data_IF_809802788940
#
_entry.id   IF_809802788940
#
_cell.length_a   1.000
_cell.length_b   1.000
_cell.length_c   1.000
_cell.angle_alpha   90.00
_cell.angle_beta   90.00
_cell.angle_gamma   90.00
#
_symmetry.space_group_name_H-M   'P 1'
#
loop_
_entity.id
_entity.type
_entity.pdbx_description
1 polymer ?
#
# COMPACT_ATOMS: atom_id res chain seq x y z
N UNK A 1 8.57 -2.10 14.31
CA UNK A 1 8.42 -0.74 14.30
C UNK A 1 6.70 -1.11 13.45
N UNK A 2 5.53 -0.98 14.63
CA UNK A 2 4.45 -0.98 14.01
C UNK A 2 4.19 0.44 13.12
N UNK A 3 3.61 0.13 12.21
CA UNK A 3 3.18 1.55 11.25
C UNK A 3 1.82 2.10 11.68
N UNK A 4 1.21 2.74 12.89
CA UNK A 4 0.13 2.76 13.04
C UNK A 4 -0.48 3.74 11.70
N UNK A 5 -1.57 3.09 11.10
CA UNK A 5 -1.95 3.66 9.73
C UNK A 5 -3.29 4.65 10.41
N UNK A 6 -3.30 5.63 11.10
CA UNK A 6 -4.42 6.56 11.64
C UNK A 6 -5.25 7.07 10.73
N UNK A 7 -6.46 6.92 10.58
CA UNK A 7 -7.69 7.74 9.84
C UNK A 7 -7.88 8.68 10.97
N UNK A 8 -6.99 9.89 11.00
CA UNK A 8 -7.71 10.72 12.13
C UNK A 8 -8.17 12.05 11.35
N UNK A 9 -9.28 11.93 11.39
CA UNK A 9 -9.97 13.08 11.07
C UNK A 9 -8.97 14.37 11.61
N UNK A 10 -8.15 14.85 10.70
CA UNK A 10 -8.02 16.30 11.29
C UNK A 10 -8.44 17.38 10.11
N UNK A 11 -9.59 17.96 10.52
CA UNK A 11 -9.88 19.68 9.96
C UNK A 11 -9.04 20.46 9.85
N UNK A 12 -7.94 20.21 8.82
CA UNK A 12 -7.32 21.70 8.78
C UNK A 12 -7.02 22.09 7.32
N UNK A 13 -6.51 22.52 6.55
CA UNK A 13 -6.48 23.36 5.64
C UNK A 13 -4.85 22.67 4.70
N UNK A 14 -3.98 21.49 5.44
CA UNK A 14 -3.28 21.06 4.76
C UNK A 14 -3.90 19.83 3.78
N UNK A 15 -5.05 20.16 3.60
CA UNK A 15 -5.65 18.53 3.55
C UNK A 15 -5.41 18.19 2.24
N UNK A 16 -5.26 19.12 0.83
CA UNK A 16 -4.86 18.25 -0.50
C UNK A 16 -3.94 17.51 -0.62
N UNK A 17 -2.91 17.56 -0.32
CA UNK A 17 -1.87 16.79 -0.46
C UNK A 17 -1.84 15.17 0.98
N UNK A 18 -2.27 15.73 2.29
CA UNK A 18 -2.74 14.51 2.91
C UNK A 18 -3.70 13.58 2.55
N UNK A 19 -4.63 14.04 1.52
CA UNK A 19 -5.93 13.76 1.69
C UNK A 19 -4.95 12.64 0.16
N UNK A 20 -4.61 13.37 -0.77
CA UNK A 20 -3.84 12.46 -1.87
C UNK A 20 -3.02 11.40 -1.53
N UNK A 21 -2.28 11.46 0.14
CA UNK A 21 -1.35 10.26 0.34
C UNK A 21 -2.28 9.15 1.28
N UNK A 22 -3.67 9.85 2.19
CA UNK A 22 -4.62 8.29 2.36
C UNK A 22 -4.89 8.20 1.25
N UNK A 23 -5.10 8.19 0.10
CA UNK A 23 -5.52 7.89 -1.09
C UNK A 23 -4.51 6.79 -2.02
N UNK A 24 -3.60 7.31 -1.55
CA UNK A 24 -2.38 6.14 -1.71
C UNK A 24 -1.91 5.17 -1.00
N UNK A 25 -2.36 5.33 0.15
CA UNK A 25 -1.63 4.39 0.99
C UNK A 25 -2.85 3.30 0.92
N UNK A 26 -3.92 3.84 0.98
CA UNK A 26 -5.38 2.71 0.32
C UNK A 26 -5.31 2.21 -0.77
N UNK A 27 -4.87 2.47 -1.98
CA UNK A 27 -4.79 2.17 -3.17
C UNK A 27 -4.10 0.47 -2.92
N UNK A 28 -2.46 0.87 -2.51
CA UNK A 28 -2.19 0.38 -1.86
C UNK A 28 -2.34 -0.93 -1.14
N UNK A 29 -2.72 -0.75 0.08
CA UNK A 29 -3.37 -1.61 0.76
C UNK A 29 -4.11 -2.62 0.21
N UNK A 30 -5.14 -2.11 -0.71
CA UNK A 30 -6.03 -2.44 -1.97
C UNK A 30 -5.23 -3.14 -2.74
N UNK A 31 -3.94 -3.22 -3.58
CA UNK A 31 -3.85 -3.94 -4.55
C UNK A 31 -3.11 -5.16 -3.84
N UNK A 32 -2.59 -5.38 -2.43
CA UNK A 32 -2.26 -6.43 -1.69
C UNK A 32 -3.28 -7.27 -0.99
N UNK A 33 -4.19 -6.71 -0.82
CA UNK A 33 -5.36 -7.13 0.15
C UNK A 33 -6.73 -7.07 -0.31
N UNK A 34 -6.82 -6.45 -1.67
CA UNK A 34 -8.21 -5.94 -1.72
C UNK A 34 -9.06 -7.64 -2.31
N UNK A 35 -7.99 -8.79 -2.65
CA UNK A 35 -9.04 -9.81 -3.23
C UNK A 35 -9.32 -10.75 -1.93
N UNK A 36 -9.01 -10.35 -0.47
CA UNK A 36 -9.70 -10.62 0.62
C UNK A 36 -10.86 -9.92 1.04
N UNK A 37 -11.63 -8.89 0.66
CA UNK A 37 -12.62 -8.24 0.61
C UNK A 37 -14.01 -9.10 -0.11
N UNK A 38 -15.21 -8.78 0.45
CA UNK A 38 -16.48 -9.54 0.22
C UNK A 38 -16.51 -8.85 -1.44
N UNK A 39 -17.11 -9.18 -2.34
CA UNK A 39 -17.31 -8.93 -3.63
C UNK A 39 -17.93 -7.51 -3.48
N UNK A 40 -19.02 -7.44 -3.01
CA UNK A 40 -19.88 -6.18 -3.20
C UNK A 40 -19.46 -5.30 -2.29
N UNK A 41 -18.26 -5.21 -1.49
CA UNK A 41 -17.73 -4.51 -1.15
C UNK A 41 -16.62 -4.12 -1.81
N UNK A 42 -15.92 -5.02 -2.17
CA UNK A 42 -14.79 -4.49 -3.15
C UNK A 42 -15.37 -3.91 -4.70
N UNK A 43 -16.64 -3.89 -4.96
CA UNK A 43 -17.20 -3.10 -6.17
C UNK A 43 -16.87 -1.95 -5.38
N UNK A 44 -17.40 -1.31 -4.35
CA UNK A 44 -17.89 0.15 -3.73
C UNK A 44 -16.23 0.65 -3.58
N UNK A 45 -15.07 -0.24 -3.11
CA UNK A 45 -13.74 0.11 -2.40
C UNK A 45 -13.36 0.47 -3.97
N UNK A 46 -13.24 -0.14 -4.71
CA UNK A 46 -12.72 -0.20 -6.42
C UNK A 46 -13.35 1.32 -7.09
N UNK A 47 -14.08 0.97 -7.33
CA UNK A 47 -15.41 2.73 -7.35
C UNK A 47 -14.56 4.12 -6.68
N UNK A 48 -14.33 3.80 -5.51
CA UNK A 48 -13.40 5.04 -4.81
C UNK A 48 -12.52 5.27 -4.89
N UNK A 49 -11.82 4.42 -5.21
CA UNK A 49 -9.99 4.37 -5.21
C UNK A 49 -9.65 4.27 -6.41
N UNK A 50 -10.36 3.69 -7.54
CA UNK A 50 -9.57 3.46 -8.73
C UNK A 50 -10.17 3.99 -9.57
N UNK A 51 -11.51 4.25 -10.12
CA UNK A 51 -12.53 4.77 -10.49
C UNK A 51 -12.47 6.44 -10.37
N UNK A 52 -12.25 7.19 -9.28
CA UNK A 52 -12.63 8.50 -8.97
C UNK A 52 -13.96 8.80 -8.78
N UNK A 53 -14.50 7.61 -8.55
CA UNK A 53 -16.33 8.32 -8.30
C UNK A 53 -16.22 8.62 -6.90
N UNK A 54 -17.60 9.98 -6.89
CA UNK A 54 -17.50 10.59 -5.61
C UNK A 54 -18.68 9.39 -5.11
N UNK A 55 -18.58 9.83 -3.56
CA UNK A 55 -19.66 9.07 -2.69
C UNK A 55 -20.88 9.17 -3.38
N UNK A 56 -21.63 10.08 -3.84
CA UNK A 56 -22.99 10.18 -4.62
C UNK A 56 -22.99 9.31 -5.60
N UNK A 57 -21.96 9.64 -6.44
CA UNK A 57 -22.12 8.90 -7.79
C UNK A 57 -21.89 7.36 -7.91
N UNK A 58 -21.71 6.61 -6.31
CA UNK A 58 -21.33 5.60 -5.89
C UNK A 58 -22.65 5.26 -5.39
N UNK A 59 -23.19 5.92 -4.51
CA UNK A 59 -24.87 5.74 -3.42
C UNK A 59 -25.50 5.65 -4.75
N UNK A 60 -25.71 6.68 -6.02
CA UNK A 60 -26.71 6.07 -6.87
C UNK A 60 -26.57 4.79 -8.24
N UNK A 61 -25.35 4.66 -7.98
CA UNK A 61 -24.90 3.22 -9.12
C UNK A 61 -26.07 2.28 -8.24
N UNK A 62 -25.85 2.01 -6.71
CA UNK A 62 -25.52 0.90 -5.92
C UNK A 62 -27.11 1.05 -5.06
N UNK A 63 -27.81 2.14 -5.12
CA UNK A 63 -28.89 2.17 -5.14
C UNK A 63 -29.00 2.58 -2.98
N UNK A 64 -27.76 3.02 -2.62
CA UNK A 64 -27.74 3.20 -1.40
C UNK A 64 -27.68 4.55 -1.27
N UNK A 65 -27.40 4.66 0.32
CA UNK A 65 -27.61 6.38 0.90
C UNK A 65 -26.11 6.48 0.71
N UNK A 66 -25.92 7.85 0.75
CA UNK A 66 -24.48 8.10 0.52
C UNK A 66 -23.96 8.21 2.08
N UNK A 67 -24.29 8.13 3.05
CA UNK A 67 -24.17 7.57 4.25
C UNK A 67 -23.41 5.99 4.05
N UNK A 68 -24.10 5.18 3.70
CA UNK A 68 -24.11 3.95 3.62
C UNK A 68 -22.60 3.44 2.94
N UNK A 69 -22.73 4.23 1.79
CA UNK A 69 -21.08 4.11 0.99
C UNK A 69 -19.95 4.35 2.16
N UNK A 70 -20.26 5.75 2.67
CA UNK A 70 -18.65 5.95 3.63
C UNK A 70 -18.82 4.80 4.53
N UNK A 71 -20.00 4.40 5.21
CA UNK A 71 -19.60 3.69 6.00
C UNK A 71 -18.71 1.66 5.57
N UNK A 72 -19.56 1.76 4.46
CA UNK A 72 -18.97 0.29 3.64
C UNK A 72 -17.18 1.30 3.61
N UNK A 73 -16.79 1.53 2.84
CA UNK A 73 -15.29 2.24 2.86
C UNK A 73 -14.73 2.46 3.53
N UNK A 74 -15.14 3.27 4.94
CA UNK A 74 -14.45 3.26 6.17
C UNK A 74 -14.18 1.32 6.61
N UNK A 75 -14.75 0.59 6.50
CA UNK A 75 -15.12 -0.53 7.19
C UNK A 75 -14.01 -1.45 6.68
N UNK A 76 -14.26 -0.98 4.99
CA UNK A 76 -13.35 -1.76 4.12
C UNK A 76 -11.59 -1.23 4.18
N UNK A 77 -11.94 0.04 4.64
CA UNK A 77 -10.22 0.65 5.05
C UNK A 77 -9.43 -0.08 6.34
N UNK A 78 -10.64 -0.15 7.61
CA UNK A 78 -10.05 -0.44 8.92
C UNK A 78 -9.69 -2.03 8.58
N UNK A 79 -10.31 -3.12 7.56
CA UNK A 79 -10.24 -4.56 7.65
C UNK A 79 -8.73 -4.14 6.62
N UNK A 80 -8.48 -3.44 5.86
CA UNK A 80 -7.35 -3.64 5.36
C UNK A 80 -6.31 -3.23 5.66
N UNK A 81 -6.32 -2.54 6.70
CA UNK A 81 -5.12 -2.18 7.85
C UNK A 81 -5.23 -3.28 8.49
N UNK A 82 -5.62 -3.63 9.06
CA UNK A 82 -5.77 -5.26 10.23
C UNK A 82 -5.31 -6.39 9.43
N UNK A 83 -5.17 -6.61 8.28
CA UNK A 83 -4.82 -6.97 7.41
C UNK A 83 -3.49 -6.88 7.51
N UNK A 84 -2.59 -5.52 7.05
CA UNK A 84 -1.49 -5.27 7.04
C UNK A 84 -0.53 -5.69 8.55
N UNK A 85 -1.74 -5.16 9.20
CA UNK A 85 -0.84 -4.90 10.85
C UNK A 85 -0.47 -6.77 10.79
N UNK A 86 -1.49 -7.81 10.77
CA UNK A 86 -1.00 -8.94 10.79
C UNK A 86 -0.02 -9.45 9.72
N UNK A 87 0.07 -9.33 8.70
CA UNK A 87 0.59 -10.23 7.79
C UNK A 87 1.96 -9.29 7.31
N UNK A 88 1.71 -7.99 7.35
CA UNK A 88 3.23 -7.22 7.07
C UNK A 88 4.04 -7.48 6.01
N UNK A 89 2.71 -7.51 4.84
CA UNK A 89 3.21 -8.02 3.51
C UNK A 89 3.74 -6.56 2.42
N UNK A 90 3.52 -5.49 2.63
CA UNK A 90 3.61 -3.94 2.26
C UNK A 90 5.05 -3.76 2.91
N UNK A 91 4.74 -3.75 4.13
CA UNK A 91 6.33 -3.66 4.72
C UNK A 91 7.85 -4.65 4.09
N UNK A 92 7.18 -5.98 4.40
CA UNK A 92 8.59 -6.91 3.78
C UNK A 92 8.65 -6.16 1.97
N UNK A 93 7.03 -5.96 1.22
CA UNK A 93 8.08 -5.43 -0.25
C UNK A 93 8.62 -4.57 0.06
N UNK A 94 8.58 -3.66 1.17
CA UNK A 94 9.39 -2.49 0.78
C UNK A 94 10.75 -2.77 1.16
N UNK A 95 10.72 -3.08 2.26
CA UNK A 95 12.10 -3.51 2.70
C UNK A 95 13.16 -4.57 1.48
N UNK A 96 12.22 -5.51 0.57
CA UNK A 96 12.69 -6.03 -0.40
C UNK A 96 13.17 -5.45 -1.37
N UNK A 97 12.46 -4.44 -1.71
CA UNK A 97 12.34 -3.42 -2.60
C UNK A 97 13.75 -2.63 -2.41
N UNK A 98 13.98 -2.26 -1.20
CA UNK A 98 15.21 -1.34 -0.61
C UNK A 98 16.23 -1.96 -1.28
N UNK A 99 16.57 -3.36 -0.72
CA UNK A 99 17.34 -4.73 -0.78
C UNK A 99 17.73 -4.52 -2.55
N UNK A 100 16.73 -4.73 -3.45
CA UNK A 100 16.88 -5.16 -4.76
C UNK A 100 18.02 -3.98 -5.22
N UNK A 101 17.16 -2.35 -4.62
CA UNK A 101 17.73 -1.38 -5.38
C UNK A 101 19.48 -1.15 -5.02
N UNK A 102 19.55 -2.03 -4.32
CA UNK A 102 21.12 -1.27 -3.61
C UNK A 102 21.91 -2.91 -3.69
N UNK A 103 21.34 -3.61 -4.44
CA UNK A 103 21.68 -4.76 -4.93
C UNK A 103 22.09 -3.97 -6.98
N UNK A 104 21.24 -3.86 -7.35
CA UNK A 104 21.35 -3.10 -8.62
C UNK A 104 22.59 -1.66 -8.93
N UNK A 105 22.37 -1.35 -7.64
CA UNK A 105 23.25 -0.35 -7.86
C UNK A 105 24.68 -0.69 -7.89
N UNK A 106 25.17 -1.79 -6.79
CA UNK A 106 26.43 -2.71 -6.39
C UNK A 106 26.60 -3.42 -7.88
N UNK A 107 25.57 -3.57 -8.53
CA UNK A 107 26.18 -4.44 -9.65
C UNK A 107 26.41 -3.58 -10.73
N UNK A 108 25.65 -2.63 -10.93
CA UNK A 108 26.25 -1.65 -12.07
C UNK A 108 27.68 -0.85 -11.62
N UNK A 109 27.95 -0.57 -10.38
CA UNK A 109 29.08 -0.51 -9.74
C UNK A 109 30.49 -1.49 -10.96
N UNK A 110 30.27 -2.60 -10.50
CA UNK A 110 30.86 -3.47 -10.58
C UNK A 110 31.22 -3.73 -11.54
N UNK A 111 30.26 -3.39 -12.64
CA UNK A 111 30.16 -3.55 -14.27
C UNK A 111 30.85 -1.88 -15.18
N UNK A 112 30.89 -1.31 -13.78
CA UNK A 112 31.32 0.02 -14.52
C UNK A 112 33.32 0.12 -14.21
N UNK A 113 33.15 -0.36 -12.71
CA UNK A 113 34.24 0.07 -12.09
C UNK A 113 35.55 -1.59 -12.30
N UNK A 114 34.73 -2.90 -12.60
CA UNK A 114 35.58 -4.10 -12.63
C UNK A 114 36.00 -4.49 -11.50
N UNK A 115 35.82 -4.03 -10.42
CA UNK A 115 35.77 -4.34 -9.02
C UNK A 115 34.78 -5.67 -7.96
N UNK A 116 35.53 -6.48 -8.29
CA UNK A 116 34.94 -7.96 -7.87
C UNK A 116 34.37 -7.68 -6.07
N UNK A 117 35.04 -6.71 -5.62
CA UNK A 117 35.31 -6.94 -3.85
C UNK A 117 34.10 -7.06 -3.38
N UNK A 118 32.98 -6.24 -4.22
CA UNK A 118 31.53 -5.60 -3.80
C UNK A 118 30.22 -7.04 -3.53
N UNK A 119 30.97 -7.97 -4.30
CA UNK A 119 30.25 -8.97 -4.53
C UNK A 119 29.30 -9.69 -3.49
N UNK A 120 30.60 -10.00 -2.32
CA UNK A 120 30.15 -10.37 -1.31
C UNK A 120 28.87 -9.40 -0.45
N UNK A 121 28.74 -8.02 -0.44
CA UNK A 121 27.68 -7.56 0.02
C UNK A 121 26.66 -7.72 -0.95
N UNK A 122 26.55 -8.03 -2.30
CA UNK A 122 25.09 -8.28 -3.20
C UNK A 122 24.62 -10.17 -2.43
N UNK A 123 25.81 -11.05 -2.46
CA UNK A 123 25.19 -12.22 -1.50
C UNK A 123 24.57 -11.57 -0.32
N UNK A 124 24.95 -11.06 0.70
CA UNK A 124 24.36 -10.41 2.12
C UNK A 124 23.02 -10.03 1.89
N UNK A 125 23.12 -8.83 0.66
CA UNK A 125 21.37 -8.16 0.86
C UNK A 125 20.76 -9.29 0.24
N UNK A 126 21.11 -10.27 -0.69
CA UNK A 126 20.08 -11.66 -1.33
C UNK A 126 19.83 -12.25 0.29
N UNK A 127 20.82 -12.72 0.87
CA UNK A 127 20.37 -13.26 2.11
C UNK A 127 19.45 -12.77 3.06
N UNK A 128 19.58 -11.08 2.98
CA UNK A 128 18.29 -10.45 3.23
C UNK A 128 17.21 -10.92 3.50
N UNK A 129 17.06 -10.20 1.46
CA UNK A 129 15.64 -11.05 1.27
C UNK A 129 14.83 -12.31 1.65
N UNK A 130 15.66 -13.39 1.53
CA UNK A 130 15.05 -14.21 1.73
C UNK A 130 14.55 -14.93 3.07
N UNK A 131 15.53 -14.20 4.14
CA UNK A 131 15.21 -13.95 6.03
C UNK A 131 13.75 -13.30 5.64
N UNK A 132 13.86 -12.01 4.82
CA UNK A 132 12.21 -11.72 4.95
C UNK A 132 11.04 -12.19 5.00
N UNK A 133 10.89 -13.39 3.86
CA UNK A 133 10.35 -14.65 3.82
C UNK A 133 10.22 -15.53 4.39
#
# INVERSE_FOLDING_TARGET
MTKTYSIENSKDDSSKTTKLEQLYELSLLYDFYGALLKDHQREIFEDYILNDLSLSEIASQQEISRQGVYDIIKRCSKQLMEYERKLCLIEKFNNTKKCINEINRIAKDIIKQGDLNQIHEIETLSYQILDEF
#
